data_IF_366615551852
#
_entry.id   IF_366615551852
#
_cell.length_a   1.000
_cell.length_b   1.000
_cell.length_c   1.000
_cell.angle_alpha   90.00
_cell.angle_beta   90.00
_cell.angle_gamma   90.00
#
_symmetry.space_group_name_H-M   'P 1'
#
loop_
_entity.id
_entity.type
_entity.pdbx_description
1 polymer ?
#
# COMPACT_ATOMS: atom_id res chain seq x y z
N UNK A 1 52.30 38.48 -24.88
CA UNK A 1 52.75 37.22 -25.16
C UNK A 1 51.27 35.99 -24.85
N UNK A 2 50.92 35.32 -25.49
CA UNK A 2 50.11 34.60 -25.88
C UNK A 2 50.13 33.48 -24.66
N UNK A 3 49.26 33.34 -23.69
CA UNK A 3 49.97 32.55 -22.20
C UNK A 3 49.35 31.14 -23.27
N UNK A 4 49.77 29.78 -23.23
CA UNK A 4 49.80 28.68 -23.79
C UNK A 4 48.11 28.18 -22.86
N UNK A 5 47.13 27.58 -23.61
CA UNK A 5 46.02 26.79 -22.71
C UNK A 5 46.25 25.63 -22.29
N UNK A 6 46.10 25.87 -20.36
CA UNK A 6 45.85 24.58 -19.70
C UNK A 6 45.49 23.48 -20.18
N UNK A 7 46.81 22.39 -20.02
CA UNK A 7 45.86 20.81 -20.44
C UNK A 7 44.47 20.63 -19.96
N UNK A 8 43.77 20.65 -20.59
CA UNK A 8 42.37 19.77 -19.53
C UNK A 8 42.65 18.69 -18.77
N UNK A 9 42.01 19.15 -17.16
CA UNK A 9 41.90 18.19 -16.26
C UNK A 9 41.72 16.83 -17.34
N UNK A 10 42.23 15.76 -17.22
CA UNK A 10 41.17 14.09 -17.28
C UNK A 10 39.89 14.16 -16.57
N UNK A 11 38.78 14.11 -17.16
CA UNK A 11 37.25 13.19 -16.48
C UNK A 11 37.54 12.72 -15.12
N UNK A 12 37.18 13.28 -14.08
CA UNK A 12 37.35 12.25 -12.62
C UNK A 12 36.46 11.02 -12.90
N UNK A 13 36.65 10.05 -11.72
CA UNK A 13 35.74 8.86 -11.96
C UNK A 13 34.83 9.21 -12.51
N UNK A 14 33.78 8.66 -12.83
CA UNK A 14 32.45 8.78 -12.88
C UNK A 14 31.82 8.83 -10.71
N UNK A 15 31.18 9.57 -10.86
CA UNK A 15 30.41 9.57 -9.15
C UNK A 15 29.37 8.49 -9.32
N UNK A 16 29.89 7.64 -8.12
CA UNK A 16 29.27 6.29 -7.99
C UNK A 16 27.42 6.59 -7.97
N UNK A 17 26.96 5.61 -8.80
CA UNK A 17 25.62 5.65 -9.01
C UNK A 17 24.76 5.69 -7.29
N UNK A 18 24.52 6.77 -7.34
CA UNK A 18 23.07 7.56 -6.31
C UNK A 18 22.34 6.76 -6.08
N UNK A 19 21.97 5.75 -5.04
CA UNK A 19 20.78 4.74 -5.32
C UNK A 19 19.34 6.30 -4.78
N UNK A 20 18.58 6.49 -5.84
CA UNK A 20 17.68 7.83 -5.88
C UNK A 20 16.68 7.01 -4.38
N UNK A 21 16.84 7.58 -3.47
CA UNK A 21 15.76 7.33 -2.77
C UNK A 21 14.23 7.89 -2.44
N UNK A 22 13.78 6.36 -1.74
CA UNK A 22 12.18 6.80 -2.27
C UNK A 22 11.49 7.97 -1.74
N UNK A 23 10.39 8.54 -2.71
CA UNK A 23 9.85 9.87 -2.52
C UNK A 23 8.92 9.33 -0.63
N UNK A 24 8.92 10.67 -0.06
CA UNK A 24 8.41 10.75 1.07
C UNK A 24 6.97 10.91 1.35
N UNK A 25 6.39 11.17 0.18
CA UNK A 25 4.92 11.17 -0.35
C UNK A 25 4.48 9.18 -0.21
N UNK A 26 5.72 8.54 -1.06
CA UNK A 26 5.42 7.35 -1.76
C UNK A 26 5.86 6.47 0.00
N UNK A 27 6.28 6.81 0.75
CA UNK A 27 6.67 5.99 2.08
C UNK A 27 5.32 6.53 2.54
N UNK A 28 5.26 7.85 2.81
CA UNK A 28 3.81 7.62 3.74
C UNK A 28 2.38 6.62 3.39
N UNK A 29 2.34 6.42 1.96
CA UNK A 29 1.39 5.57 1.45
C UNK A 29 1.37 4.34 1.85
N UNK A 30 2.69 3.94 1.63
CA UNK A 30 2.89 2.66 2.11
C UNK A 30 2.72 2.52 4.03
N UNK A 31 2.64 3.45 4.44
CA UNK A 31 2.67 3.16 5.68
C UNK A 31 0.78 2.99 6.22
N UNK A 32 0.23 3.83 5.68
CA UNK A 32 -1.34 4.22 5.31
C UNK A 32 -1.14 2.33 5.47
N UNK A 33 -0.98 1.86 3.92
CA UNK A 33 -1.61 0.47 3.48
C UNK A 33 -1.37 -0.30 4.68
N UNK A 34 0.27 -0.54 5.33
CA UNK A 34 0.50 -1.05 6.46
C UNK A 34 -0.01 -1.40 7.69
N UNK A 35 -0.54 0.20 7.87
CA UNK A 35 -1.42 0.20 8.92
C UNK A 35 -3.06 -0.15 9.00
N UNK A 36 -3.48 0.36 7.80
CA UNK A 36 -4.81 -0.66 7.06
C UNK A 36 -4.43 -2.16 6.89
N UNK A 37 -3.82 -2.70 6.71
CA UNK A 37 -3.83 -4.16 6.81
C UNK A 37 -3.52 -4.85 7.95
N UNK A 38 -3.02 -3.95 8.69
CA UNK A 38 -2.86 -4.36 10.45
C UNK A 38 -4.38 -4.33 10.87
N UNK A 39 -4.74 -3.25 10.78
CA UNK A 39 -6.42 -2.77 10.52
C UNK A 39 -7.76 -3.64 10.56
N UNK A 40 -7.56 -4.35 8.91
CA UNK A 40 -8.29 -5.77 8.32
C UNK A 40 -7.98 -6.39 9.36
N UNK A 41 -6.51 -7.25 9.31
CA UNK A 41 -6.75 -8.60 9.91
C UNK A 41 -7.05 -8.68 11.48
N UNK A 42 -6.96 -7.62 12.48
CA UNK A 42 -7.47 -7.38 13.71
C UNK A 42 -8.82 -7.27 14.02
N UNK A 43 -9.51 -6.63 12.59
CA UNK A 43 -10.99 -6.70 12.66
C UNK A 43 -11.58 -7.75 12.47
N UNK A 44 -11.31 -8.31 11.32
CA UNK A 44 -11.67 -9.49 10.87
C UNK A 44 -11.74 -10.84 12.39
N UNK A 45 -10.28 -10.46 12.75
CA UNK A 45 -10.31 -11.38 13.91
C UNK A 45 -11.19 -11.44 14.90
N UNK A 46 -11.53 -10.13 15.32
CA UNK A 46 -12.15 -9.80 16.88
C UNK A 46 -13.89 -10.12 15.90
N UNK A 47 -14.16 -9.69 14.48
CA UNK A 47 -15.72 -10.23 14.53
C UNK A 47 -15.57 -11.55 14.51
N UNK A 48 -14.44 -12.56 14.28
CA UNK A 48 -14.53 -14.28 14.65
C UNK A 48 -14.88 -14.21 16.37
N UNK A 49 -14.06 -13.53 16.61
CA UNK A 49 -14.17 -13.82 18.35
C UNK A 49 -15.66 -13.87 18.86
N UNK A 50 -16.44 -12.46 18.34
CA UNK A 50 -17.26 -12.02 19.16
C UNK A 50 -17.97 -13.10 18.71
N UNK A 51 -18.55 -13.66 16.89
CA UNK A 51 -19.07 -15.05 16.69
C UNK A 51 -19.25 -16.40 17.51
N UNK A 52 -17.94 -16.35 18.25
CA UNK A 52 -17.54 -17.70 19.21
C UNK A 52 -18.06 -17.20 20.26
N UNK A 53 -17.98 -16.86 20.89
CA UNK A 53 -18.17 -15.97 22.31
C UNK A 53 -19.88 -15.81 22.31
N UNK A 54 -20.77 -15.49 21.04
CA UNK A 54 -22.10 -15.61 20.74
C UNK A 54 -22.37 -16.89 20.89
N UNK A 55 -22.10 -17.69 20.06
CA UNK A 55 -22.43 -19.23 20.03
C UNK A 55 -22.42 -19.59 21.47
N UNK A 56 -21.25 -19.47 21.93
CA UNK A 56 -21.07 -20.41 23.21
C UNK A 56 -22.17 -19.93 24.03
N UNK A 57 -22.48 -18.69 24.12
CA UNK A 57 -23.57 -18.18 25.44
C UNK A 57 -24.62 -18.45 24.99
N UNK A 58 -25.13 -18.92 23.46
CA UNK A 58 -26.25 -19.46 22.82
C UNK A 58 -27.54 -18.05 21.99
N UNK A 59 -26.43 -16.78 22.23
CA UNK A 59 -26.81 -15.66 21.19
C UNK A 59 -27.03 -15.81 20.19
N UNK A 60 -28.22 -15.01 19.43
CA UNK A 60 -27.71 -14.78 18.30
C UNK A 60 -26.42 -14.43 16.86
N UNK A 61 -25.93 -15.17 16.45
CA UNK A 61 -24.66 -14.44 15.65
C UNK A 61 -24.98 -13.31 15.11
N UNK A 62 -23.82 -12.51 14.97
CA UNK A 62 -23.93 -11.06 14.15
C UNK A 62 -23.86 -11.74 12.29
N UNK A 63 -23.41 -13.24 12.24
CA UNK A 63 -23.12 -13.12 10.96
C UNK A 63 -22.96 -15.04 10.92
N UNK A 64 -23.66 -15.63 9.98
CA UNK A 64 -23.65 -17.13 9.80
C UNK A 64 -22.32 -17.15 10.12
N UNK A 65 -21.79 -18.69 10.80
CA UNK A 65 -20.39 -19.14 11.01
C UNK A 65 -19.74 -19.21 9.66
N UNK A 66 -20.09 -19.44 8.81
CA UNK A 66 -19.51 -19.89 7.64
C UNK A 66 -19.24 -18.70 6.79
N UNK A 67 -20.25 -17.83 7.02
CA UNK A 67 -20.00 -16.05 6.39
C UNK A 67 -18.95 -15.83 7.08
N UNK A 68 -19.00 -15.54 8.33
CA UNK A 68 -17.67 -15.16 9.37
C UNK A 68 -16.12 -15.50 9.07
N UNK A 69 -16.52 -16.83 8.87
CA UNK A 69 -15.15 -17.40 8.16
C UNK A 69 -14.24 -17.22 6.57
N UNK A 70 -15.58 -17.10 5.82
CA UNK A 70 -15.01 -16.70 4.49
C UNK A 70 -14.50 -15.19 4.32
N UNK A 71 -15.29 -14.14 4.83
CA UNK A 71 -15.09 -12.61 5.24
C UNK A 71 -13.85 -13.08 5.90
N UNK A 72 -13.59 -13.55 7.00
CA UNK A 72 -12.11 -13.26 7.79
C UNK A 72 -10.63 -13.73 7.25
N UNK A 73 -11.23 -14.67 6.27
CA UNK A 73 -9.93 -15.22 5.13
C UNK A 73 -9.83 -14.49 3.71
N UNK A 74 -10.82 -13.71 3.31
CA UNK A 74 -10.85 -12.84 2.26
C UNK A 74 -9.51 -11.64 2.88
N UNK A 75 -10.42 -11.01 3.74
CA UNK A 75 -9.53 -10.06 5.17
C UNK A 75 -8.11 -10.30 5.11
N UNK A 76 -7.72 -11.11 5.53
CA UNK A 76 -6.47 -11.71 5.45
C UNK A 76 -5.55 -11.98 4.54
N UNK A 77 -6.12 -12.49 3.43
CA UNK A 77 -5.43 -12.94 2.21
C UNK A 77 -5.33 -11.13 1.07
N UNK A 78 -6.31 -10.26 1.64
CA UNK A 78 -6.22 -8.65 1.53
C UNK A 78 -4.93 -7.83 1.90
N UNK A 79 -5.00 -8.52 3.09
CA UNK A 79 -4.05 -7.30 4.61
C UNK A 79 -2.87 -8.01 3.86
N UNK A 80 -2.34 -9.69 3.70
CA UNK A 80 -1.01 -10.82 3.15
C UNK A 80 -0.78 -9.62 1.88
N UNK A 81 -1.63 -9.60 0.99
CA UNK A 81 -1.22 -8.97 -0.40
C UNK A 81 -0.79 -7.32 -0.41
N UNK A 82 -1.14 -6.46 0.61
CA UNK A 82 -0.90 -5.19 1.00
C UNK A 82 0.57 -5.29 1.59
N UNK A 83 0.46 -6.15 2.50
CA UNK A 83 1.54 -6.32 3.16
C UNK A 83 2.87 -6.57 2.34
N UNK A 84 2.51 -7.93 1.09
CA UNK A 84 3.42 -8.23 0.20
C UNK A 84 3.95 -6.67 -0.80
N UNK A 85 2.98 -5.97 -1.43
CA UNK A 85 2.89 -5.00 -1.90
C UNK A 85 3.75 -4.19 -0.92
N UNK A 86 3.81 -3.64 -0.10
CA UNK A 86 4.47 -2.69 0.76
C UNK A 86 6.23 -2.86 0.50
N UNK A 87 6.34 -4.43 0.90
CA UNK A 87 7.79 -5.08 0.68
C UNK A 87 8.41 -4.67 -0.99
N UNK A 88 7.27 -5.45 -1.47
CA UNK A 88 7.82 -5.27 -3.01
C UNK A 88 7.73 -3.67 -4.00
N UNK A 89 7.52 -2.66 -2.71
CA UNK A 89 7.66 -1.63 -3.50
C UNK A 89 8.81 -0.82 -3.98
N UNK A 90 10.04 -1.52 -2.79
CA UNK A 90 11.42 -1.46 -3.45
C UNK A 90 12.09 -1.70 -4.26
N UNK A 91 11.44 -2.77 -4.86
CA UNK A 91 11.76 -3.05 -5.72
C UNK A 91 11.23 -2.39 -6.99
N UNK A 92 10.40 -1.61 -7.16
CA UNK A 92 10.20 -0.56 -8.53
C UNK A 92 9.49 -1.33 -9.55
N UNK A 93 9.09 -2.48 -9.19
CA UNK A 93 8.35 -3.51 -10.10
C UNK A 93 6.64 -2.58 -10.61
N UNK A 94 6.90 -2.62 -12.35
CA UNK A 94 5.59 -1.51 -12.30
C UNK A 94 3.82 -1.92 -12.04
N UNK A 95 3.87 -3.51 -12.07
CA UNK A 95 2.84 -4.26 -11.28
C UNK A 95 2.68 -3.92 -9.85
N UNK A 96 3.47 -3.95 -8.69
CA UNK A 96 2.81 -3.26 -7.91
C UNK A 96 2.42 -2.04 -7.39
N UNK A 97 2.99 -1.18 -8.40
CA UNK A 97 1.75 0.16 -8.12
C UNK A 97 -0.01 0.18 -8.82
N UNK A 98 0.09 -0.57 -9.84
CA UNK A 98 -0.99 -0.95 -10.39
C UNK A 98 -1.99 -2.08 -9.13
N UNK A 99 -1.34 -2.39 -8.58
CA UNK A 99 -2.11 -3.72 -6.77
C UNK A 99 -2.19 -3.13 -6.13
N UNK A 100 -1.10 -1.72 -5.55
CA UNK A 100 -1.42 -0.91 -4.57
C UNK A 100 -2.11 -0.26 -4.91
N UNK A 101 -2.59 0.60 -5.86
CA UNK A 101 -3.54 1.40 -6.37
C UNK A 101 -5.05 0.65 -6.11
N UNK A 102 -4.92 -0.91 -7.14
CA UNK A 102 -6.43 -1.88 -6.84
C UNK A 102 -6.81 -2.20 -5.40
N UNK A 103 -6.09 -2.59 -4.37
CA UNK A 103 -6.26 -2.96 -3.06
C UNK A 103 -6.62 -1.84 -2.56
N UNK A 104 -6.14 -0.41 -2.36
CA UNK A 104 -6.50 1.02 -1.80
C UNK A 104 -7.83 1.02 -2.61
N UNK A 105 -7.87 1.57 -3.79
CA UNK A 105 -9.55 1.51 -4.21
C UNK A 105 -11.06 0.61 -3.99
N UNK A 106 -10.02 -0.69 -3.84
CA UNK A 106 -11.03 -1.92 -3.09
C UNK A 106 -11.49 -1.27 -1.71
N UNK A 107 -10.57 -1.07 -0.66
CA UNK A 107 -10.80 -0.81 0.49
C UNK A 107 -11.38 0.53 0.93
N UNK A 108 -11.31 1.59 -0.01
CA UNK A 108 -12.47 2.78 -0.21
C UNK A 108 -13.39 2.07 -0.43
N UNK A 109 -13.76 1.61 -1.45
CA UNK A 109 -14.95 1.38 -1.80
C UNK A 109 -15.72 0.09 -0.81
N UNK A 110 -14.75 -0.20 -0.08
CA UNK A 110 -15.37 -1.25 1.33
C UNK A 110 -15.50 -0.52 2.20
N UNK A 111 -14.96 0.68 2.53
CA UNK A 111 -15.03 2.11 4.12
C UNK A 111 -16.40 2.08 3.30
N UNK A 112 -16.71 2.75 2.34
CA UNK A 112 -17.87 3.65 1.96
C UNK A 112 -19.34 3.03 2.22
N UNK A 113 -19.32 1.27 1.89
CA UNK A 113 -20.37 0.35 1.83
C UNK A 113 -20.77 0.38 3.20
N UNK A 114 -19.56 -0.05 3.76
CA UNK A 114 -19.79 -0.29 5.39
C UNK A 114 -20.11 1.14 5.94
N UNK A 115 -19.81 2.52 6.24
CA UNK A 115 -20.36 3.29 6.17
C UNK A 115 -22.15 3.59 5.80
N UNK A 116 -22.38 3.16 4.74
CA UNK A 116 -23.69 3.15 4.51
C UNK A 116 -24.51 2.23 4.84
N UNK A 117 -23.91 1.07 5.68
CA UNK A 117 -24.56 0.20 6.09
C UNK A 117 -25.13 0.14 7.32
N UNK A 118 -24.00 1.37 8.28
CA UNK A 118 -23.95 1.68 9.47
C UNK A 118 -25.29 2.91 9.47
N UNK A 119 -24.90 3.86 8.65
CA UNK A 119 -26.15 4.75 8.07
C UNK A 119 -27.85 4.06 8.18
N UNK A 120 -28.08 2.96 7.31
CA UNK A 120 -29.18 2.52 7.50
C UNK A 120 -29.37 1.39 8.57
N UNK A 121 -28.53 1.32 9.54
CA UNK A 121 -28.64 0.43 11.06
C UNK A 121 -29.14 1.65 12.11
N UNK A 122 -28.94 2.99 11.50
CA UNK A 122 -29.45 3.99 12.55
C UNK A 122 -28.28 4.17 13.71
N UNK A 123 -27.20 3.80 13.48
CA UNK A 123 -26.04 4.16 14.47
C UNK A 123 -24.52 4.27 13.74
N UNK A 124 -24.66 5.89 12.83
CA UNK A 124 -23.13 6.47 12.27
C UNK A 124 -22.40 6.55 13.11
N UNK A 125 -21.35 5.39 12.39
CA UNK A 125 -19.66 5.70 13.08
C UNK A 125 -19.14 7.15 12.38
N UNK A 126 -18.55 8.04 12.90
CA UNK A 126 -18.33 9.49 12.39
C UNK A 126 -16.33 8.95 12.62
N UNK A 127 -16.06 8.31 12.84
CA UNK A 127 -14.83 7.87 12.89
C UNK A 127 -14.00 6.99 11.58
N UNK A 128 -15.26 6.41 10.98
CA UNK A 128 -15.19 5.73 9.44
C UNK A 128 -14.70 6.85 8.28
N UNK A 129 -15.72 8.53 8.92
CA UNK A 129 -15.12 9.01 8.46
C UNK A 129 -14.13 9.69 7.71
N UNK A 130 -13.47 9.56 9.02
CA UNK A 130 -11.60 10.12 8.97
C UNK A 130 -10.81 9.04 8.48
N UNK A 131 -11.22 7.67 8.63
CA UNK A 131 -10.35 6.81 7.53
C UNK A 131 -10.63 7.10 6.11
N UNK A 132 -11.57 7.33 5.55
CA UNK A 132 -12.08 7.17 4.37
C UNK A 132 -11.39 8.50 3.90
N UNK A 133 -11.07 9.61 4.46
CA UNK A 133 -10.62 10.77 4.00
C UNK A 133 -9.29 10.22 4.10
N UNK A 134 -8.63 9.58 4.99
CA UNK A 134 -7.01 9.18 4.94
C UNK A 134 -7.11 8.22 3.38
N UNK A 135 -7.49 6.71 3.45
CA UNK A 135 -7.39 6.45 2.41
C UNK A 135 -7.73 6.75 1.24
N UNK A 136 -8.52 7.87 0.90
CA UNK A 136 -8.60 8.69 -0.53
C UNK A 136 -7.43 10.00 -0.24
N UNK A 137 -6.73 10.09 0.43
CA UNK A 137 -5.68 11.03 -0.20
C UNK A 137 -4.89 10.22 -0.17
N UNK A 138 -4.65 8.99 0.27
CA UNK A 138 -3.58 7.64 0.14
C UNK A 138 -3.71 6.98 -1.54
N UNK A 139 -5.13 6.95 -1.82
CA UNK A 139 -5.58 6.52 -3.50
C UNK A 139 -4.69 7.83 -4.16
N UNK A 140 -5.05 8.67 -4.26
CA UNK A 140 -4.85 10.32 -4.89
C UNK A 140 -3.27 10.57 -5.17
N UNK A 141 -2.62 10.01 -3.74
CA UNK A 141 -0.76 9.98 -4.10
C UNK A 141 -0.35 8.92 -4.69
N UNK A 142 -1.08 7.59 -4.61
CA UNK A 142 -0.47 6.72 -5.17
C UNK A 142 -1.13 6.47 -6.67
N UNK A 143 -1.84 7.30 -7.34
CA UNK A 143 -2.12 7.26 -8.31
C UNK A 143 -1.50 8.62 -9.11
N UNK A 144 -0.74 9.31 -8.68
CA UNK A 144 0.14 10.58 -8.59
C UNK A 144 1.22 10.45 -9.81
N UNK A 145 1.88 11.41 -10.22
CA UNK A 145 2.68 11.37 -10.99
C UNK A 145 4.18 10.97 -10.33
N UNK A 146 4.34 11.42 -8.65
CA UNK A 146 5.21 11.32 -8.28
C UNK A 146 5.41 8.99 -7.90
N UNK A 147 4.62 8.27 -7.99
CA UNK A 147 4.17 7.30 -7.61
C UNK A 147 4.58 6.59 -9.32
N UNK A 148 3.99 6.97 -10.01
CA UNK A 148 4.18 6.57 -11.43
C UNK A 148 5.54 6.80 -12.01
N UNK A 149 6.12 7.81 -11.90
CA UNK A 149 7.57 8.10 -11.85
C UNK A 149 8.13 6.95 -11.26
N UNK A 150 8.05 6.09 -10.16
CA UNK A 150 9.01 5.76 -9.22
C UNK A 150 8.80 4.07 -9.30
N UNK A 151 7.51 3.92 -10.22
CA UNK A 151 7.20 2.48 -10.65
C UNK A 151 7.87 2.30 -12.39
N UNK A 152 7.85 3.62 -12.83
CA UNK A 152 8.60 3.47 -14.73
C UNK A 152 9.81 3.23 -14.71
N UNK A 153 10.31 3.87 -13.72
CA UNK A 153 12.11 3.66 -13.81
C UNK A 153 12.57 2.30 -13.90
N UNK A 154 12.66 1.66 -14.70
CA UNK A 154 13.50 0.38 -15.31
C UNK A 154 15.00 0.89 -14.41
N UNK A 155 15.65 -0.36 -13.57
CA UNK A 155 17.00 0.04 -13.09
C UNK A 155 17.56 -0.36 -14.78
N UNK A 156 18.76 0.50 -14.41
CA UNK A 156 19.48 0.07 -15.72
C UNK A 156 20.03 -1.15 -15.95
N UNK A 157 20.17 -1.90 -16.80
CA UNK A 157 20.32 -3.40 -17.39
C UNK A 157 22.04 -3.21 -16.61
N UNK A 158 22.46 -3.88 -15.76
CA UNK A 158 24.15 -4.24 -15.63
C UNK A 158 24.55 -4.22 -17.16
N UNK A 159 25.40 -3.29 -17.60
CA UNK A 159 26.31 -3.43 -18.30
C UNK A 159 27.23 -4.28 -18.74
N UNK A 160 26.88 -5.18 -19.39
CA UNK A 160 27.83 -6.07 -19.59
C UNK A 160 29.07 -5.33 -19.50
N UNK A 161 30.00 -5.77 -18.42
CA UNK A 161 31.43 -5.31 -18.76
C UNK A 161 32.02 -6.54 -19.99
N UNK A 162 33.03 -5.47 -21.00
CA UNK A 162 33.47 -6.52 -21.96
C UNK A 162 34.63 -6.59 -21.30
N UNK A 163 34.03 -8.17 -21.38
CA UNK A 163 35.34 -9.31 -20.90
C UNK A 163 36.58 -8.97 -22.08
N UNK A 164 38.28 -8.36 -21.49
CA UNK A 164 38.65 -8.22 -21.85
C UNK A 164 40.11 -8.96 -22.06
#
# INVERSE_FOLDING_TARGET
MQHPPYPSEPPGPPAPPQRARMPGALVFVLVIVAVSALGTAYGSWTLLQENYSKQELGQELLVPMGTAWSVALFCWGLAALEIVCVVLARERRPWVGAVLAGCLIFVVLATVVGFLGSLVAGAPNLAVLVVLGIDLVAVWVALGDTARRWFSVRPPLPTAQPQG
#
